data_IF_113768960747
#
_entry.id   IF_113768960747
#
_cell.length_a   1.000
_cell.length_b   1.000
_cell.length_c   1.000
_cell.angle_alpha   90.00
_cell.angle_beta   90.00
_cell.angle_gamma   90.00
#
_symmetry.space_group_name_H-M   'P 1'
#
loop_
_entity.id
_entity.type
_entity.pdbx_description
1 polymer ?
#
# COMPACT_ATOMS: atom_id res chain seq x y z
N UNK A 1 -3.48 -40.25 8.73
CA UNK A 1 -4.16 -38.96 9.95
C UNK A 1 -3.67 -37.70 9.38
N UNK A 2 -4.60 -37.04 9.03
CA UNK A 2 -4.54 -35.85 8.59
C UNK A 2 -4.90 -34.92 9.88
N UNK A 3 -3.93 -33.87 10.12
CA UNK A 3 -3.75 -32.99 11.57
C UNK A 3 -4.71 -32.09 10.85
N UNK A 4 -5.98 -32.06 11.19
CA UNK A 4 -6.74 -30.94 11.11
C UNK A 4 -6.25 -29.72 11.89
N UNK A 5 -5.63 -28.65 10.54
CA UNK A 5 -5.39 -27.34 11.34
C UNK A 5 -6.47 -26.64 11.50
N UNK A 6 -6.86 -26.57 13.00
CA UNK A 6 -8.19 -25.47 13.45
C UNK A 6 -8.44 -24.26 12.37
N UNK A 7 -9.12 -24.15 11.51
CA UNK A 7 -10.07 -23.49 10.80
C UNK A 7 -10.44 -22.41 11.53
N UNK A 8 -10.11 -21.21 12.07
CA UNK A 8 -11.14 -20.53 12.70
C UNK A 8 -12.25 -20.30 11.98
N UNK A 9 -13.00 -20.85 11.89
CA UNK A 9 -13.88 -20.99 11.21
C UNK A 9 -15.38 -19.85 12.15
N UNK A 10 -15.78 -19.15 10.91
CA UNK A 10 -17.27 -19.47 10.88
C UNK A 10 -17.78 -18.22 9.91
N UNK A 11 -17.19 -17.26 9.30
CA UNK A 11 -17.92 -16.36 8.15
C UNK A 11 -16.49 -16.25 6.76
N UNK A 12 -15.38 -16.13 7.07
CA UNK A 12 -14.48 -16.47 5.86
C UNK A 12 -14.32 -17.52 4.77
N UNK A 13 -15.06 -18.41 5.85
CA UNK A 13 -14.52 -19.63 5.00
C UNK A 13 -15.59 -20.65 4.17
N UNK A 14 -16.86 -20.08 3.87
CA UNK A 14 -17.39 -20.54 2.40
C UNK A 14 -16.98 -20.25 1.57
N UNK A 15 -16.88 -19.42 1.00
CA UNK A 15 -16.08 -19.05 -0.68
C UNK A 15 -14.70 -19.10 -0.45
N UNK A 16 -14.25 -19.64 -1.84
CA UNK A 16 -12.61 -19.91 -2.15
C UNK A 16 -12.16 -18.35 -2.29
N UNK A 17 -10.96 -18.91 -1.53
CA UNK A 17 -9.49 -17.84 -1.69
C UNK A 17 -9.40 -18.00 -2.74
N UNK A 18 -8.66 -16.43 -3.03
CA UNK A 18 -8.07 -16.04 -4.08
C UNK A 18 -6.44 -16.38 -4.07
N UNK A 19 -5.65 -17.38 -3.81
CA UNK A 19 -4.37 -17.25 -3.40
C UNK A 19 -3.41 -16.58 -4.72
N UNK A 20 -3.74 -16.43 -5.75
CA UNK A 20 -3.22 -16.15 -7.06
C UNK A 20 -2.86 -13.98 -6.78
N UNK A 21 -4.06 -14.00 -6.49
CA UNK A 21 -4.44 -12.32 -5.81
C UNK A 21 -3.60 -12.01 -4.73
N UNK A 22 -3.42 -12.90 -4.04
CA UNK A 22 -2.83 -12.44 -2.17
C UNK A 22 -1.23 -12.23 -2.86
N UNK A 23 -0.48 -13.41 -3.58
CA UNK A 23 0.61 -14.12 -4.43
C UNK A 23 1.07 -12.73 -5.06
N UNK A 24 0.13 -12.04 -6.22
CA UNK A 24 -0.17 -10.65 -6.87
C UNK A 24 0.76 -9.44 -6.27
N UNK A 25 -0.60 -9.30 -5.12
CA UNK A 25 -0.01 -8.19 -3.95
C UNK A 25 1.36 -8.67 -3.04
N UNK A 26 2.01 -10.01 -3.34
CA UNK A 26 3.43 -9.79 -2.65
C UNK A 26 4.47 -9.40 -3.50
N UNK A 27 4.35 -9.71 -4.64
CA UNK A 27 4.89 -9.27 -6.18
C UNK A 27 4.88 -7.96 -6.37
N UNK A 28 3.84 -7.27 -6.02
CA UNK A 28 3.73 -5.82 -6.04
C UNK A 28 4.33 -5.22 -4.49
N UNK A 29 4.25 -6.16 -3.20
CA UNK A 29 4.81 -4.83 -2.40
C UNK A 29 6.33 -4.96 -2.79
N UNK A 30 7.13 -6.34 -2.88
CA UNK A 30 8.56 -6.35 -3.53
C UNK A 30 8.71 -5.49 -4.44
N UNK A 31 8.01 -4.77 -5.25
CA UNK A 31 8.45 -4.02 -6.34
C UNK A 31 8.34 -2.51 -5.67
N UNK A 32 7.78 -2.05 -4.96
CA UNK A 32 7.48 -1.27 -4.11
C UNK A 32 8.82 -0.81 -3.48
N UNK A 33 9.31 -2.04 -2.84
CA UNK A 33 10.22 -2.07 -2.33
C UNK A 33 11.81 -1.71 -3.04
N UNK A 34 11.62 -2.12 -4.40
CA UNK A 34 13.08 -1.48 -5.16
C UNK A 34 12.60 -0.14 -5.41
N UNK A 35 11.19 0.10 -5.73
CA UNK A 35 11.06 1.61 -6.09
C UNK A 35 11.64 1.89 -5.12
N UNK A 36 11.53 2.07 -3.93
CA UNK A 36 12.12 2.90 -2.60
C UNK A 36 13.55 3.22 -2.84
N UNK A 37 14.35 1.90 -3.25
CA UNK A 37 15.49 2.51 -3.37
C UNK A 37 15.70 3.31 -4.75
N UNK A 38 15.46 3.37 -5.72
CA UNK A 38 15.58 4.36 -7.00
C UNK A 38 15.42 5.75 -6.37
N UNK A 39 14.03 5.76 -5.62
CA UNK A 39 13.09 6.97 -5.19
C UNK A 39 14.72 7.53 -4.36
N UNK A 40 15.01 6.65 -3.29
CA UNK A 40 16.35 7.11 -2.58
C UNK A 40 17.23 7.77 -3.05
N UNK A 41 17.82 7.49 -4.26
CA UNK A 41 18.73 8.16 -4.81
C UNK A 41 18.09 9.64 -5.36
N UNK A 42 17.01 9.34 -5.70
CA UNK A 42 16.28 10.83 -6.38
C UNK A 42 16.42 12.09 -5.21
N UNK A 43 15.81 11.52 -4.21
CA UNK A 43 16.07 12.00 -2.92
C UNK A 43 16.99 12.60 -1.93
N UNK A 44 18.02 11.68 -2.47
CA UNK A 44 19.38 12.28 -2.31
C UNK A 44 20.06 13.74 -2.97
N UNK A 45 19.75 13.41 -4.32
CA UNK A 45 19.75 14.14 -5.68
C UNK A 45 19.18 15.51 -4.87
N UNK A 46 18.61 15.49 -4.83
CA UNK A 46 17.75 16.57 -4.61
C UNK A 46 17.80 17.50 -2.93
N UNK A 47 18.10 16.63 -2.28
CA UNK A 47 18.30 16.77 -0.89
C UNK A 47 20.05 17.40 -0.77
N UNK A 48 20.84 17.04 -1.59
CA UNK A 48 22.10 17.58 -1.54
C UNK A 48 22.02 18.86 -3.03
N UNK A 49 21.08 19.10 -3.74
CA UNK A 49 21.23 19.85 -5.16
C UNK A 49 21.30 19.64 -6.33
N UNK A 50 21.96 18.12 -5.97
CA UNK A 50 22.64 17.92 -7.54
C UNK A 50 21.72 17.02 -8.33
N UNK A 51 20.43 17.08 -8.69
CA UNK A 51 19.54 16.21 -9.45
C UNK A 51 18.43 17.21 -9.45
N UNK A 52 17.90 16.64 -10.30
CA UNK A 52 15.97 17.31 -10.80
C UNK A 52 14.86 16.20 -10.16
N UNK A 53 15.10 15.26 -9.33
CA UNK A 53 14.22 14.62 -8.54
C UNK A 53 13.37 13.82 -9.44
N UNK A 54 14.16 13.50 -10.21
CA UNK A 54 13.73 12.08 -11.39
C UNK A 54 14.05 10.93 -11.17
N UNK A 55 13.05 10.00 -10.82
CA UNK A 55 12.95 8.60 -10.75
C UNK A 55 13.34 7.88 -11.68
N UNK A 56 14.63 7.49 -12.36
CA UNK A 56 14.68 7.05 -14.07
C UNK A 56 14.82 5.83 -14.02
N UNK A 57 14.71 4.50 -12.64
CA UNK A 57 14.56 3.41 -13.02
C UNK A 57 13.29 2.82 -12.18
N UNK A 58 12.39 1.72 -12.35
CA UNK A 58 11.08 1.67 -11.68
C UNK A 58 10.06 2.98 -11.34
N UNK A 59 10.36 3.97 -12.36
CA UNK A 59 9.41 5.02 -12.34
C UNK A 59 7.83 5.10 -11.76
N UNK A 60 7.58 4.15 -12.31
CA UNK A 60 5.75 3.85 -11.98
C UNK A 60 5.75 2.86 -10.86
N UNK A 61 6.57 2.74 -10.11
CA UNK A 61 6.76 1.81 -8.71
C UNK A 61 5.87 2.22 -7.24
N UNK A 62 5.67 3.66 -7.69
CA UNK A 62 4.45 4.11 -6.65
C UNK A 62 2.75 4.17 -6.31
N UNK A 63 2.70 3.84 -8.18
CA UNK A 63 0.95 2.77 -8.63
C UNK A 63 0.88 1.63 -7.96
N UNK A 64 1.82 0.81 -7.31
CA UNK A 64 1.50 -0.48 -6.78
C UNK A 64 0.12 -0.26 -5.73
N UNK A 65 0.28 1.01 -4.96
CA UNK A 65 -0.49 1.55 -4.15
C UNK A 65 -1.91 1.27 -4.68
N UNK A 66 -1.93 2.44 -5.80
CA UNK A 66 -3.44 1.85 -6.60
C UNK A 66 -3.66 0.71 -6.77
N UNK A 67 -3.29 -0.25 -7.55
CA UNK A 67 -3.19 -1.61 -7.22
C UNK A 67 -3.90 -2.08 -6.24
N UNK A 68 -3.02 -1.92 -5.30
CA UNK A 68 -3.66 -2.67 -3.71
C UNK A 68 -5.07 -1.94 -3.57
N UNK A 69 -5.38 -0.87 -3.77
CA UNK A 69 -6.61 -0.55 -3.50
C UNK A 69 -7.62 -1.10 -4.50
N UNK A 70 -7.48 -1.71 -5.85
CA UNK A 70 -8.75 -2.26 -6.43
C UNK A 70 -8.75 -3.64 -5.88
N UNK A 71 -7.49 -4.30 -5.58
CA UNK A 71 -7.70 -5.23 -4.74
C UNK A 71 -8.37 -5.39 -3.33
N UNK A 72 -7.74 -4.09 -2.62
CA UNK A 72 -9.01 -4.20 -0.93
C UNK A 72 -10.14 -4.11 -1.55
N UNK A 73 -10.71 -3.13 -2.58
CA UNK A 73 -12.29 -3.21 -3.02
C UNK A 73 -12.63 -4.15 -3.58
N UNK A 74 -11.63 -4.95 -4.53
CA UNK A 74 -12.67 -6.66 -4.75
C UNK A 74 -12.60 -7.40 -3.71
N UNK A 75 -11.69 -7.75 -2.76
CA UNK A 75 -11.59 -8.66 -2.01
C UNK A 75 -12.77 -8.28 -0.83
N UNK A 76 -12.94 -7.23 -0.15
CA UNK A 76 -13.76 -6.46 0.23
C UNK A 76 -15.44 -6.92 -0.28
N UNK A 77 -15.50 -6.23 -1.44
CA UNK A 77 -16.95 -6.41 -2.03
C UNK A 77 -17.14 -8.31 -1.80
N UNK A 78 -16.20 -9.10 -2.26
CA UNK A 78 -16.13 -10.29 -2.55
C UNK A 78 -16.50 -10.98 -1.41
N UNK A 79 -15.79 -10.50 -0.08
CA UNK A 79 -15.73 -11.07 1.14
C UNK A 79 -17.00 -10.72 1.92
N UNK A 80 -17.98 -9.71 1.91
CA UNK A 80 -18.66 -9.02 2.72
C UNK A 80 -19.89 -8.88 2.05
N UNK A 81 -20.02 -8.37 0.59
CA UNK A 81 -21.12 -7.79 0.35
C UNK A 81 -22.92 -8.73 0.40
N UNK A 82 -22.87 -9.89 0.37
CA UNK A 82 -23.90 -11.56 0.92
C UNK A 82 -23.99 -11.30 2.33
N UNK A 83 -23.41 -10.97 3.11
CA UNK A 83 -23.22 -11.12 4.84
C UNK A 83 -23.63 -10.58 5.41
N UNK A 84 -23.93 -9.08 5.19
CA UNK A 84 -24.11 -8.11 5.73
C UNK A 84 -25.92 -8.53 6.51
N UNK A 85 -26.74 -9.42 6.30
CA UNK A 85 -27.46 -9.56 6.71
C UNK A 85 -26.97 -10.67 8.68
N UNK A 86 -26.02 -11.16 8.35
CA UNK A 86 -25.31 -11.76 9.23
C UNK A 86 -24.03 -11.13 9.86
N UNK A 87 -23.81 -9.79 10.35
CA UNK A 87 -22.50 -9.34 10.39
C UNK A 87 -23.68 -7.56 10.88
N UNK A 88 -23.42 -7.15 11.80
CA UNK A 88 -23.20 -5.50 11.86
C UNK A 88 -22.14 -4.82 11.49
N UNK A 89 -22.01 -3.39 11.27
CA UNK A 89 -21.01 -2.97 11.07
C UNK A 89 -19.98 -2.79 11.68
N UNK A 90 -20.14 -2.83 13.11
CA UNK A 90 -18.92 -2.78 14.49
C UNK A 90 -18.32 -3.92 13.95
N UNK A 91 -18.93 -5.26 13.79
CA UNK A 91 -17.99 -6.59 13.68
C UNK A 91 -17.38 -6.42 12.26
N UNK A 92 -17.71 -5.79 10.93
CA UNK A 92 -16.90 -5.32 10.33
C UNK A 92 -16.13 -4.27 10.48
N UNK A 93 -15.68 -3.59 11.38
CA UNK A 93 -14.66 -2.77 11.89
C UNK A 93 -13.50 -3.45 12.90
N UNK A 94 -14.20 -4.29 13.83
CA UNK A 94 -13.64 -5.12 14.76
C UNK A 94 -12.96 -5.75 13.46
N UNK A 95 -12.98 -6.58 12.48
CA UNK A 95 -12.01 -7.10 11.52
C UNK A 95 -10.93 -6.90 10.78
N UNK A 96 -11.48 -5.59 10.41
CA UNK A 96 -10.85 -5.00 9.73
C UNK A 96 -9.49 -4.17 10.21
N UNK A 97 -9.56 -3.92 11.74
CA UNK A 97 -9.05 -3.38 12.83
C UNK A 97 -7.94 -4.52 13.16
N UNK A 98 -8.38 -5.56 13.11
CA UNK A 98 -7.93 -7.02 13.88
C UNK A 98 -6.85 -7.10 12.56
N UNK A 99 -6.96 -7.41 11.67
CA UNK A 99 -6.26 -7.63 10.40
C UNK A 99 -4.95 -6.28 10.16
N UNK A 100 -5.73 -5.07 10.41
CA UNK A 100 -4.14 -3.80 9.95
C UNK A 100 -3.26 -3.08 11.13
N UNK A 101 -4.24 -2.81 12.08
CA UNK A 101 -4.27 -2.25 13.06
C UNK A 101 -2.21 -2.88 13.44
N UNK A 102 -2.37 -4.15 13.93
CA UNK A 102 -1.24 -4.58 14.94
C UNK A 102 0.02 -4.02 14.08
N UNK A 103 -0.08 -4.66 12.72
CA UNK A 103 1.32 -4.43 12.19
C UNK A 103 1.37 -2.64 11.92
N UNK A 104 0.48 -1.73 11.63
CA UNK A 104 1.03 -0.13 11.72
C UNK A 104 1.27 -0.15 13.18
N UNK A 105 0.75 -0.33 14.31
CA UNK A 105 1.88 -0.23 15.59
C UNK A 105 3.06 -0.73 15.58
N UNK A 106 2.93 -1.48 15.36
CA UNK A 106 4.19 -2.52 14.90
C UNK A 106 5.70 -1.57 14.11
N UNK A 107 4.89 -1.16 12.90
CA UNK A 107 5.77 -0.29 12.04
C UNK A 107 6.27 0.94 12.45
N UNK A 108 4.87 1.66 13.39
CA UNK A 108 5.38 3.12 13.97
C UNK A 108 6.28 2.68 15.01
N UNK A 109 6.52 1.76 16.09
CA UNK A 109 7.59 1.57 16.71
C UNK A 109 8.92 0.95 16.22
N UNK A 110 9.07 0.42 14.86
CA UNK A 110 10.46 0.10 14.56
C UNK A 110 10.64 1.84 13.80
N UNK A 111 9.69 2.01 13.13
CA UNK A 111 10.25 3.68 12.69
C UNK A 111 11.01 4.77 13.45
N UNK A 112 10.13 4.52 15.15
CA UNK A 112 10.73 5.41 16.05
C UNK A 112 12.27 4.73 16.75
N UNK A 113 12.13 3.64 16.43
CA UNK A 113 13.64 2.98 16.63
C UNK A 113 14.64 3.59 15.83
N UNK A 114 14.29 3.30 14.22
CA UNK A 114 15.04 3.60 13.41
C UNK A 114 15.56 4.94 13.16
N UNK A 115 14.57 6.01 13.55
CA UNK A 115 14.67 7.56 13.67
C UNK A 115 15.50 7.62 15.04
N UNK A 116 15.40 7.08 16.22
CA UNK A 116 16.53 6.90 16.81
C UNK A 116 17.82 6.42 16.90
N UNK A 117 18.08 5.61 15.91
CA UNK A 117 18.83 5.57 15.16
C UNK A 117 20.13 6.56 14.81
N UNK A 118 19.53 6.98 13.94
CA UNK A 118 20.00 8.36 13.57
C UNK A 118 19.81 9.62 14.06
N UNK A 119 19.84 9.53 15.13
CA UNK A 119 19.71 10.93 16.42
C UNK A 119 18.75 11.55 16.29
N UNK A 120 17.57 11.09 15.69
CA UNK A 120 16.25 12.07 15.51
C UNK A 120 16.45 13.37 14.61
N UNK A 121 17.91 13.38 13.28
CA UNK A 121 17.89 14.19 12.43
C UNK A 121 17.15 13.91 11.56
N UNK A 122 16.45 15.18 11.33
CA UNK A 122 15.88 15.64 10.23
C UNK A 122 16.50 15.64 8.76
N UNK A 123 15.93 16.10 7.73
CA UNK A 123 15.91 15.98 6.29
C UNK A 123 16.46 17.31 6.22
N UNK A 124 16.77 18.41 7.41
CA UNK A 124 16.98 19.62 7.31
C UNK A 124 18.55 19.16 7.89
N UNK A 125 18.71 18.97 8.57
CA UNK A 125 19.76 18.91 9.77
C UNK A 125 19.87 19.00 10.80
N UNK A 126 18.48 19.35 11.30
CA UNK A 126 18.14 19.72 12.48
C UNK A 126 17.31 18.69 13.34
N UNK A 127 17.55 18.65 14.76
CA UNK A 127 16.99 17.47 15.67
C UNK A 127 15.47 17.40 15.86
N UNK A 128 15.12 16.51 16.08
CA UNK A 128 14.06 16.35 16.12
C UNK A 128 13.59 16.56 17.62
N UNK A 129 13.12 17.19 18.72
CA UNK A 129 12.78 16.93 20.36
C UNK A 129 12.44 15.42 20.38
N UNK A 130 13.04 14.67 21.28
CA UNK A 130 12.32 13.60 22.24
C UNK A 130 11.08 13.72 22.43
N UNK A 131 10.35 14.41 22.77
CA UNK A 131 8.94 14.82 23.28
C UNK A 131 7.91 14.90 22.13
N UNK A 132 8.35 15.60 20.94
CA UNK A 132 7.69 15.38 20.04
C UNK A 132 7.91 13.94 19.11
N UNK A 133 8.94 13.34 19.26
CA UNK A 133 8.90 12.07 18.17
C UNK A 133 7.82 10.87 18.92
N UNK A 134 7.68 11.08 20.41
CA UNK A 134 6.88 10.20 21.42
C UNK A 134 5.77 10.33 21.07
N UNK A 135 5.31 12.02 20.84
CA UNK A 135 3.91 12.58 20.34
C UNK A 135 3.56 11.61 18.97
N UNK A 136 4.43 12.10 17.83
CA UNK A 136 4.14 11.32 16.53
C UNK A 136 4.18 9.78 16.96
N UNK A 137 5.39 8.81 17.57
CA UNK A 137 4.75 7.60 18.05
C UNK A 137 3.16 7.43 18.26
N UNK A 138 2.58 8.15 18.97
CA UNK A 138 1.63 7.63 19.74
C UNK A 138 0.86 7.66 18.49
N UNK A 139 0.70 9.33 17.92
CA UNK A 139 -0.87 9.54 17.29
C UNK A 139 -0.28 8.27 16.04
N UNK A 140 0.71 8.21 15.39
CA UNK A 140 1.03 6.94 14.13
C UNK A 140 0.00 5.62 14.57
N UNK A 141 0.34 5.49 15.77
CA UNK A 141 -0.46 4.20 16.49
C UNK A 141 -1.95 4.37 16.50
N UNK A 142 -2.99 5.38 16.36
CA UNK A 142 -4.27 5.62 16.58
C UNK A 142 -4.29 6.27 15.62
N UNK A 143 -3.99 6.21 14.32
CA UNK A 143 -3.85 6.84 12.86
C UNK A 143 -4.44 8.20 12.63
N UNK A 144 -3.49 8.96 13.66
CA UNK A 144 -4.44 10.15 13.53
C UNK A 144 -2.81 10.81 12.73
N UNK A 145 -2.61 11.65 11.38
CA UNK A 145 -2.10 12.02 10.66
C UNK A 145 -1.28 13.48 11.64
N UNK A 146 -0.31 13.62 11.08
CA UNK A 146 0.60 15.03 11.08
C UNK A 146 0.46 16.16 9.83
N UNK A 147 -0.49 17.32 10.13
CA UNK A 147 -0.34 18.14 9.07
C UNK A 147 1.31 18.55 9.33
N UNK A 148 1.49 19.23 7.80
CA UNK A 148 2.36 20.50 7.90
C UNK A 148 2.73 21.43 8.73
N UNK A 149 3.83 21.66 9.16
CA UNK A 149 3.92 22.93 10.53
C UNK A 149 3.87 22.41 11.78
N UNK A 150 3.10 21.35 11.79
CA UNK A 150 2.98 20.72 13.11
C UNK A 150 4.36 20.17 14.11
N UNK A 151 4.67 20.52 14.83
CA UNK A 151 5.74 20.11 15.95
C UNK A 151 5.86 18.54 15.68
N UNK A 152 5.00 18.04 15.62
CA UNK A 152 5.25 16.50 15.63
C UNK A 152 5.91 15.54 13.90
N UNK A 153 5.38 16.96 13.36
CA UNK A 153 5.84 16.16 11.97
C UNK A 153 7.38 16.34 12.09
N UNK A 154 8.12 15.75 12.62
CA UNK A 154 9.32 15.21 13.07
C UNK A 154 10.70 15.05 11.94
N UNK A 155 9.61 14.84 10.71
CA UNK A 155 11.20 14.87 9.70
C UNK A 155 11.28 15.84 8.97
N UNK A 156 10.41 16.92 8.90
CA UNK A 156 10.21 18.25 8.16
C UNK A 156 9.97 18.30 7.07
N UNK A 157 9.52 17.49 6.38
CA UNK A 157 8.57 17.09 4.79
C UNK A 157 7.75 17.25 4.91
N UNK A 158 6.81 17.63 5.90
CA UNK A 158 5.41 17.55 5.97
C UNK A 158 4.65 16.25 5.86
N UNK A 159 5.56 14.78 6.16
CA UNK A 159 5.33 13.45 5.81
C UNK A 159 3.68 13.64 7.17
N UNK A 160 2.76 12.92 6.68
CA UNK A 160 1.49 12.41 7.72
C UNK A 160 1.34 11.55 8.39
N UNK A 161 2.64 10.83 7.91
CA UNK A 161 2.82 9.60 9.19
C UNK A 161 4.46 9.71 8.81
N UNK A 162 5.16 11.04 9.84
CA UNK A 162 6.61 11.02 9.78
C UNK A 162 7.64 9.64 10.36
N UNK A 163 7.01 8.96 11.17
CA UNK A 163 7.85 7.67 11.14
C UNK A 163 7.12 6.67 10.65
N UNK A 164 6.56 6.33 9.44
CA UNK A 164 6.38 5.38 8.96
C UNK A 164 5.44 5.67 7.54
N UNK A 165 5.92 6.08 6.86
CA UNK A 165 5.67 7.31 5.07
C UNK A 165 4.58 6.03 5.21
N UNK A 166 4.33 5.08 4.41
CA UNK A 166 3.29 4.06 3.92
C UNK A 166 2.55 4.07 4.28
N UNK A 167 2.05 4.60 5.73
CA UNK A 167 1.17 4.75 6.56
C UNK A 167 0.07 5.51 6.22
N UNK A 168 0.24 6.22 5.14
CA UNK A 168 -0.70 7.33 4.40
C UNK A 168 -1.72 6.50 3.42
N UNK A 169 -1.28 5.50 3.03
CA UNK A 169 -2.08 4.58 1.83
C UNK A 169 -3.11 3.80 3.28
N UNK A 170 -2.58 3.56 3.93
CA UNK A 170 -3.47 2.65 5.22
C UNK A 170 -4.71 3.69 5.73
N UNK A 171 -4.40 4.98 5.73
CA UNK A 171 -5.22 5.77 5.80
C UNK A 171 -6.26 5.92 5.41
N UNK A 172 -6.17 6.09 4.21
CA UNK A 172 -6.99 6.30 3.05
C UNK A 172 -7.60 4.75 2.85
N UNK A 173 -7.05 3.59 3.21
CA UNK A 173 -7.57 2.53 3.40
C UNK A 173 -9.04 2.19 4.33
N UNK A 174 -8.50 2.68 5.30
CA UNK A 174 -9.37 3.15 6.44
C UNK A 174 -10.59 3.94 5.79
N UNK A 175 -10.44 5.08 5.36
CA UNK A 175 -11.34 5.77 4.84
C UNK A 175 -12.14 4.83 3.48
N UNK A 176 -11.97 4.47 3.13
CA UNK A 176 -12.16 3.10 2.23
C UNK A 176 -13.30 2.37 2.31
N UNK A 177 -12.99 1.27 4.12
CA UNK A 177 -13.44 0.44 4.60
C UNK A 177 -14.44 1.19 5.11
N UNK A 178 -14.56 2.68 5.72
CA UNK A 178 -15.47 3.27 6.12
C UNK A 178 -16.75 3.60 5.45
N UNK A 179 -16.34 3.64 4.10
CA UNK A 179 -17.11 4.55 3.11
C UNK A 179 -17.76 3.31 2.62
N UNK A 180 -17.25 2.43 2.33
CA UNK A 180 -17.61 0.93 1.91
C UNK A 180 -18.86 0.29 3.05
N UNK A 181 -18.27 0.62 4.22
CA UNK A 181 -19.44 0.34 5.26
C UNK A 181 -20.42 0.96 5.86
N UNK A 182 -20.78 2.35 5.34
CA UNK A 182 -21.34 2.95 5.48
C UNK A 182 -22.67 3.63 4.43
N UNK A 183 -21.92 3.58 3.11
CA UNK A 183 -22.49 3.88 1.79
C UNK A 183 -22.60 2.63 0.71
N UNK A 184 -21.39 2.35 0.50
CA UNK A 184 -20.84 2.14 -1.28
C UNK A 184 -21.70 0.87 -0.94
N UNK A 185 -21.37 -0.27 -0.09
CA UNK A 185 -22.47 -1.30 0.17
C UNK A 185 -23.60 -1.53 -0.31
N UNK A 186 -24.38 -0.06 -0.19
CA UNK A 186 -25.89 -0.40 -0.38
C UNK A 186 -26.13 0.01 -2.39
N UNK A 187 -25.15 0.40 -2.48
CA UNK A 187 -25.20 0.89 -4.26
C UNK A 187 -26.08 -0.03 -4.78
N UNK A 188 -27.04 -0.06 -5.54
CA UNK A 188 -27.02 -1.51 -6.45
C UNK A 188 -25.82 -1.26 -7.86
N UNK A 189 -25.79 -2.26 -8.48
CA UNK A 189 -24.64 -2.31 -9.54
C UNK A 189 -24.29 -1.07 -10.42
N UNK A 190 -25.40 -0.43 -10.72
CA UNK A 190 -25.50 0.02 -11.59
C UNK A 190 -24.72 1.80 -11.14
N UNK A 191 -25.18 2.28 -9.53
CA UNK A 191 -24.97 3.43 -9.29
C UNK A 191 -23.41 3.31 -8.94
N UNK A 192 -23.25 1.91 -8.45
CA UNK A 192 -21.91 2.24 -8.42
C UNK A 192 -20.73 1.99 -9.45
N UNK A 193 -21.54 1.68 -10.80
CA UNK A 193 -20.68 1.62 -11.92
C UNK A 193 -20.98 3.51 -12.41
N UNK A 194 -21.96 4.15 -12.41
CA UNK A 194 -22.36 5.55 -12.39
C UNK A 194 -20.86 6.32 -11.68
N UNK A 195 -21.17 6.03 -10.15
CA UNK A 195 -19.92 6.47 -9.20
C UNK A 195 -18.40 6.26 -9.16
N UNK A 196 -18.27 5.32 -9.70
CA UNK A 196 -16.82 4.69 -10.59
C UNK A 196 -16.57 5.62 -11.46
N UNK A 197 -17.64 5.87 -12.69
CA UNK A 197 -16.96 6.52 -13.55
C UNK A 197 -17.10 8.06 -13.50
N UNK A 198 -17.71 8.53 -12.53
CA UNK A 198 -17.43 10.43 -12.02
C UNK A 198 -16.30 10.16 -11.57
N UNK A 199 -15.86 9.55 -10.85
CA UNK A 199 -14.53 9.03 -9.90
C UNK A 199 -13.36 9.01 -10.99
N UNK A 200 -13.51 8.10 -12.20
CA UNK A 200 -12.62 7.98 -12.65
C UNK A 200 -12.35 9.28 -13.10
N UNK A 201 -13.14 10.13 -14.10
CA UNK A 201 -13.47 11.60 -14.55
C UNK A 201 -12.79 12.40 -14.07
N UNK A 202 -12.85 12.16 -12.63
CA UNK A 202 -12.48 13.23 -11.46
C UNK A 202 -10.65 12.69 -11.52
N UNK A 203 -10.69 11.89 -11.13
CA UNK A 203 -9.38 11.30 -11.18
C UNK A 203 -8.40 11.59 -12.75
N UNK A 204 -8.73 11.21 -13.54
CA UNK A 204 -8.84 11.81 -14.81
C UNK A 204 -8.18 13.11 -15.00
N UNK A 205 -8.90 14.04 -14.52
CA UNK A 205 -9.14 15.59 -14.40
C UNK A 205 -8.45 16.22 -13.20
N UNK A 206 -7.92 15.45 -12.47
CA UNK A 206 -7.42 15.85 -10.94
C UNK A 206 -5.33 15.59 -11.66
N UNK A 207 -5.22 14.28 -12.18
CA UNK A 207 -4.07 14.24 -12.61
C UNK A 207 -3.40 14.04 -13.83
N UNK A 208 -4.03 13.74 -14.83
CA UNK A 208 -3.99 14.26 -16.34
C UNK A 208 -3.90 15.55 -16.73
N UNK A 209 -4.77 16.21 -16.01
CA UNK A 209 -4.99 17.85 -16.22
C UNK A 209 -3.48 18.58 -14.98
N UNK A 210 -2.75 17.81 -14.15
CA UNK A 210 -1.88 17.92 -13.40
C UNK A 210 -1.70 18.82 -12.31
N UNK A 211 -2.80 18.93 -11.81
CA UNK A 211 -3.51 19.98 -10.54
C UNK A 211 -2.36 19.66 -8.98
N UNK A 212 -1.56 18.89 -9.14
CA UNK A 212 -0.43 18.64 -8.37
C UNK A 212 0.28 19.14 -8.87
N UNK A 213 0.84 19.34 -9.82
CA UNK A 213 1.91 20.39 -10.31
C UNK A 213 2.98 19.22 -10.24
N UNK A 214 2.80 17.75 -9.74
CA UNK A 214 4.12 16.77 -9.62
C UNK A 214 3.67 16.32 -10.76
N UNK A 215 3.41 16.38 -12.06
CA UNK A 215 3.57 15.38 -13.22
C UNK A 215 3.78 14.17 -13.04
N UNK A 216 2.82 13.04 -12.15
CA UNK A 216 2.36 12.12 -11.68
C UNK A 216 1.68 11.81 -10.62
N UNK A 217 0.57 10.52 -10.67
CA UNK A 217 0.17 9.73 -9.47
C UNK A 217 0.71 10.11 -8.30
N UNK A 218 1.48 11.04 -7.66
CA UNK A 218 2.19 10.85 -6.60
C UNK A 218 1.65 11.91 -5.60
N UNK A 219 0.65 11.71 -5.03
CA UNK A 219 -0.37 11.99 -3.91
C UNK A 219 -0.99 11.12 -2.86
N UNK A 220 -1.13 12.63 -1.72
CA UNK A 220 -1.23 11.42 -0.35
C UNK A 220 -0.87 11.65 0.98
N UNK A 221 0.85 11.40 0.65
CA UNK A 221 1.25 11.46 1.44
C UNK A 221 1.21 12.65 3.01
N UNK A 222 0.83 13.68 2.08
CA UNK A 222 1.06 14.94 3.18
C UNK A 222 -0.66 15.04 3.22
N UNK A 223 -0.51 16.28 4.24
CA UNK A 223 -2.63 16.72 4.68
C UNK A 223 -2.03 18.63 4.24
N UNK A 224 -2.57 18.28 2.99
CA UNK A 224 -2.73 19.75 2.51
C UNK A 224 -3.81 19.60 0.88
N UNK A 225 -4.14 21.01 0.65
CA UNK A 225 -5.47 21.16 -0.09
C UNK A 225 -5.42 20.11 -1.33
N UNK A 226 -4.16 20.08 -1.72
CA UNK A 226 -4.15 19.15 -3.21
C UNK A 226 -3.74 17.33 -2.78
N UNK A 227 -3.09 17.10 -1.63
CA UNK A 227 -2.81 16.01 -1.11
C UNK A 227 -4.08 15.05 -0.67
N UNK A 228 -4.66 15.75 0.26
CA UNK A 228 -5.75 14.71 0.76
C UNK A 228 -7.13 14.80 -0.59
N UNK A 229 -7.82 15.86 -0.98
CA UNK A 229 -8.34 15.79 -1.90
C UNK A 229 -7.74 14.72 -3.27
N UNK A 230 -6.58 14.61 -3.78
CA UNK A 230 -6.11 13.44 -4.56
C UNK A 230 -5.85 12.51 -3.72
N UNK A 231 -5.47 11.83 -2.43
CA UNK A 231 -5.50 10.71 -1.87
C UNK A 231 -6.47 10.17 -1.97
N UNK A 232 -7.83 11.03 -2.05
CA UNK A 232 -8.93 10.63 -1.60
C UNK A 232 -9.96 10.33 -3.23
N UNK A 233 -9.71 10.64 -4.54
CA UNK A 233 -10.20 10.44 -5.53
C UNK A 233 -9.55 9.32 -5.71
N UNK A 234 -7.80 9.41 -5.56
CA UNK A 234 -6.75 8.55 -5.66
C UNK A 234 -6.91 7.07 -5.48
N UNK A 235 -7.42 7.15 -3.97
CA UNK A 235 -8.24 5.57 -3.47
C UNK A 235 -9.55 5.29 -3.73
N UNK A 236 -10.47 6.46 -3.68
CA UNK A 236 -11.78 5.65 -3.84
C UNK A 236 -12.45 5.29 -5.66
N UNK A 237 -11.34 5.06 -6.56
CA UNK A 237 -11.32 5.27 -7.74
C UNK A 237 -11.05 4.36 -8.10
N UNK A 238 -10.12 3.46 -7.68
CA UNK A 238 -9.21 2.12 -7.52
C UNK A 238 -10.34 0.73 -6.71
N UNK A 239 -10.74 1.65 -5.84
CA UNK A 239 -11.73 1.07 -4.76
C UNK A 239 -12.85 0.41 -5.42
N UNK A 240 -13.65 1.22 -5.93
CA UNK A 240 -14.83 1.18 -6.24
C UNK A 240 -14.72 0.32 -7.58
N UNK A 241 -13.63 0.61 -8.29
CA UNK A 241 -13.41 -0.29 -9.44
C UNK A 241 -13.36 -1.67 -9.13
N UNK A 242 -12.49 -1.96 -8.13
CA UNK A 242 -12.39 -3.09 -7.45
C UNK A 242 -14.10 -4.34 -6.95
N UNK A 243 -14.47 -3.27 -6.62
CA UNK A 243 -16.02 -3.51 -5.87
C UNK A 243 -16.52 -4.33 -6.77
N UNK A 244 -16.46 -2.90 -8.53
CA UNK A 244 -17.53 -3.64 -9.37
C UNK A 244 -17.16 -5.05 -9.64
N UNK A 245 -15.67 -5.03 -10.09
CA UNK A 245 -14.84 -5.99 -10.51
C UNK A 245 -15.25 -7.22 -10.04
N UNK A 246 -15.72 -7.13 -8.20
CA UNK A 246 -15.69 -8.19 -7.26
C UNK A 246 -17.67 -8.36 -7.55
N UNK A 247 -18.36 -7.64 -7.79
CA UNK A 247 -20.08 -8.00 -8.53
C UNK A 247 -20.18 -8.40 -9.54
N UNK A 248 -19.45 -8.20 -10.74
CA UNK A 248 -19.62 -8.16 -12.01
C UNK A 248 -18.98 -9.81 -12.44
N UNK A 249 -17.35 -10.02 -11.62
CA UNK A 249 -16.81 -11.10 -12.04
C UNK A 249 -17.62 -12.52 -12.08
N UNK A 250 -17.15 -13.61 -13.25
CA UNK A 250 -17.10 -14.36 -13.55
C UNK A 250 -16.22 -15.57 -13.64
N UNK A 251 -15.99 -16.47 -12.44
CA UNK A 251 -14.70 -17.41 -12.28
C UNK A 251 -14.66 -17.69 -13.88
N UNK A 252 -13.13 -18.09 -14.00
CA UNK A 252 -12.84 -18.58 -14.86
C UNK A 252 -11.72 -20.03 -14.58
N UNK A 253 -11.09 -20.67 -14.90
CA UNK A 253 -10.01 -21.40 -14.57
C UNK A 253 -8.89 -21.38 -15.38
N UNK A 254 -8.27 -20.66 -15.71
CA UNK A 254 -6.98 -20.14 -16.44
C UNK A 254 -5.10 -20.33 -15.80
N UNK A 255 -4.79 -21.11 -16.41
CA UNK A 255 -3.04 -21.76 -15.68
C UNK A 255 -2.36 -20.49 -16.84
N UNK A 256 -1.17 -20.94 -15.40
CA UNK A 256 -0.16 -19.97 -15.81
C UNK A 256 -0.07 -18.56 -15.47
N UNK A 257 -1.17 -17.99 -14.98
CA UNK A 257 -1.62 -16.63 -15.00
C UNK A 257 -1.08 -15.90 -14.09
N UNK A 258 -0.19 -16.53 -13.02
CA UNK A 258 0.39 -16.35 -12.08
C UNK A 258 1.45 -15.05 -12.36
N UNK A 259 2.54 -16.02 -13.53
CA UNK A 259 3.45 -15.40 -14.24
C UNK A 259 3.27 -14.18 -15.46
N UNK A 260 2.27 -14.42 -15.50
CA UNK A 260 1.78 -13.37 -17.01
C UNK A 260 1.78 -11.83 -16.06
N UNK A 261 0.83 -12.34 -14.83
CA UNK A 261 0.53 -10.97 -14.02
C UNK A 261 1.90 -10.54 -13.33
N UNK A 262 2.92 -11.13 -13.42
CA UNK A 262 3.95 -11.01 -12.68
C UNK A 262 4.79 -10.23 -13.45
N UNK A 263 4.91 -11.13 -14.69
CA UNK A 263 5.72 -10.29 -15.27
C UNK A 263 5.13 -8.57 -16.29
N UNK A 264 3.88 -8.95 -15.94
CA UNK A 264 3.25 -7.31 -16.36
C UNK A 264 3.64 -6.29 -15.74
N UNK A 265 3.12 -6.83 -14.12
CA UNK A 265 3.51 -5.56 -13.11
C UNK A 265 4.77 -5.05 -13.15
N UNK A 266 6.17 -5.74 -13.30
CA UNK A 266 7.52 -5.55 -13.47
C UNK A 266 7.64 -4.89 -14.66
N UNK A 267 7.01 -5.09 -16.10
CA UNK A 267 6.86 -4.37 -17.19
C UNK A 267 6.13 -3.08 -17.13
N UNK A 268 5.53 -2.98 -16.42
CA UNK A 268 4.25 -1.69 -16.23
C UNK A 268 4.42 -0.46 -15.37
N UNK A 269 5.74 -1.21 -14.48
CA UNK A 269 6.06 -0.37 -13.25
C UNK A 269 7.48 0.27 -13.62
N UNK A 270 8.58 -0.63 -14.79
CA UNK A 270 9.55 -0.16 -15.11
C UNK A 270 9.42 0.68 -16.10
N UNK A 271 8.22 1.01 -17.07
CA UNK A 271 8.53 2.21 -18.01
C UNK A 271 9.18 3.40 -17.63
N UNK A 272 9.58 4.01 -18.17
CA UNK A 272 10.77 5.14 -18.25
C UNK A 272 9.74 6.33 -17.45
N UNK A 273 10.35 7.54 -17.15
CA UNK A 273 9.02 8.63 -16.91
C UNK A 273 8.81 9.07 -18.00
N UNK A 274 7.78 9.59 -18.70
CA UNK A 274 7.50 10.16 -19.68
C UNK A 274 7.28 11.71 -19.92
N UNK A 275 7.92 12.11 -20.14
CA UNK A 275 8.12 13.88 -20.01
C UNK A 275 6.79 14.89 -20.92
N UNK A 276 6.61 15.53 -20.19
CA UNK A 276 5.24 16.83 -20.82
C UNK A 276 5.74 17.99 -21.22
N UNK A 277 4.67 17.56 -22.57
CA UNK A 277 5.05 19.60 -22.68
C UNK A 277 3.22 19.79 -23.13
N UNK A 278 3.41 21.30 -21.97
CA UNK A 278 1.68 21.82 -21.87
C UNK A 278 1.20 21.51 -20.81
N UNK A 279 0.22 21.39 -20.63
CA UNK A 279 -0.72 21.57 -19.87
C UNK A 279 -1.50 19.88 -19.25
N UNK A 280 -0.84 19.05 -20.08
CA UNK A 280 -1.26 17.67 -20.28
C UNK A 280 -0.09 16.45 -19.18
N UNK A 281 -0.48 16.43 -18.18
CA UNK A 281 0.55 14.96 -18.01
C UNK A 281 0.86 13.62 -19.06
N UNK A 282 1.59 13.66 -19.46
CA UNK A 282 1.59 12.33 -19.79
C UNK A 282 2.14 10.78 -19.31
N UNK A 283 3.02 11.50 -18.54
CA UNK A 283 3.33 10.44 -17.48
C UNK A 283 1.20 10.03 -16.35
N UNK A 284 1.67 10.94 -16.09
CA UNK A 284 0.04 11.05 -15.42
C UNK A 284 -0.87 10.08 -16.69
N UNK A 285 -1.04 10.28 -17.69
CA UNK A 285 -2.04 9.66 -18.43
C UNK A 285 -1.86 8.46 -18.54
N UNK A 286 -0.42 7.64 -18.63
CA UNK A 286 0.02 6.49 -18.58
C UNK A 286 -0.23 5.63 -17.40
N UNK A 287 0.23 6.42 -16.00
CA UNK A 287 -0.26 6.08 -14.81
C UNK A 287 -2.19 5.62 -14.51
N UNK A 288 -2.46 6.67 -15.34
CA UNK A 288 -4.04 6.31 -15.58
C UNK A 288 -4.61 5.61 -16.36
N UNK A 289 -4.16 5.07 -17.10
CA UNK A 289 -3.96 3.84 -17.95
C UNK A 289 -4.11 2.48 -17.52
N UNK A 290 -3.18 2.71 -16.83
CA UNK A 290 -2.48 1.42 -16.10
C UNK A 290 -3.78 0.93 -14.77
N UNK A 291 -4.03 2.18 -13.97
CA UNK A 291 -4.93 2.07 -13.13
C UNK A 291 -6.37 1.54 -13.71
N UNK A 292 -6.95 2.67 -14.75
CA UNK A 292 -8.15 2.33 -15.14
C UNK A 292 -8.82 1.50 -16.30
N UNK A 293 -7.57 0.17 -16.87
CA UNK A 293 -7.72 -0.71 -17.50
C UNK A 293 -7.11 -2.06 -17.12
N UNK A 294 -5.85 -1.90 -17.05
CA UNK A 294 -4.53 -2.79 -17.13
C UNK A 294 -4.75 -3.30 -15.52
N UNK A 295 -4.70 -2.72 -14.72
CA UNK A 295 -4.80 -3.28 -13.70
C UNK A 295 -6.24 -3.90 -12.80
N UNK A 296 -7.48 -3.60 -13.47
CA UNK A 296 -8.30 -4.28 -13.08
C UNK A 296 -8.32 -5.54 -13.86
N UNK A 297 -7.99 -5.34 -15.48
CA UNK A 297 -7.73 -6.44 -16.09
C UNK A 297 -6.54 -7.60 -15.36
N UNK A 298 -5.61 -7.09 -14.64
CA UNK A 298 -4.65 -8.15 -14.49
C UNK A 298 -5.23 -8.19 -13.08
N UNK A 299 -6.32 -7.87 -12.32
CA UNK A 299 -6.92 -8.45 -11.01
C UNK A 299 -8.37 -9.62 -11.25
N UNK A 300 -8.65 -9.45 -12.93
CA UNK A 300 -9.83 -10.09 -12.72
C UNK A 300 -9.07 -11.25 -13.57
N UNK A 301 -7.78 -11.39 -13.85
CA UNK A 301 -6.65 -12.45 -14.37
C UNK A 301 -6.58 -13.36 -13.63
N UNK A 302 -5.58 -12.41 -12.45
CA UNK A 302 -5.78 -12.98 -11.34
C UNK A 302 -6.34 -13.68 -10.26
N UNK A 303 -7.77 -13.27 -10.73
CA UNK A 303 -9.05 -14.45 -9.77
C UNK A 303 -9.65 -15.43 -10.66
N UNK A 304 -8.80 -15.59 -11.75
CA UNK A 304 -8.97 -16.30 -12.85
C UNK A 304 -8.30 -17.41 -12.59
N UNK A 305 -7.39 -17.24 -12.29
CA UNK A 305 -6.11 -17.88 -12.34
C UNK A 305 -5.91 -19.03 -11.31
N UNK A 306 -5.48 -20.25 -11.88
CA UNK A 306 -4.71 -21.47 -10.57
C UNK A 306 -4.13 -21.45 -10.21
N UNK A 307 -3.90 -21.98 -8.88
CA UNK A 307 -2.26 -22.35 -8.16
C UNK A 307 -2.37 -23.47 -7.63
N UNK A 308 -1.97 -24.49 -7.93
CA UNK A 308 -1.36 -25.37 -7.57
C UNK A 308 0.28 -26.03 -7.57
N UNK A 309 0.50 -27.05 -6.82
CA UNK A 309 2.04 -27.47 -6.59
C UNK A 309 3.04 -26.15 -5.65
N UNK A 310 3.46 -25.99 -6.07
CA UNK A 310 4.98 -24.89 -5.59
C UNK A 310 4.62 -23.51 -5.96
N UNK A 311 3.84 -23.21 -6.93
CA UNK A 311 3.56 -21.86 -7.20
C UNK A 311 2.28 -21.29 -6.33
N UNK A 312 1.80 -22.29 -5.67
CA UNK A 312 0.44 -22.18 -4.72
C UNK A 312 1.35 -22.04 -3.52
N UNK A 313 2.32 -22.96 -2.79
CA UNK A 313 3.25 -22.50 -1.80
C UNK A 313 3.89 -21.02 -2.09
N UNK A 314 3.90 -20.48 -2.98
CA UNK A 314 5.22 -19.68 -3.32
C UNK A 314 3.88 -18.29 -3.07
N UNK A 315 2.66 -18.51 -3.77
CA UNK A 315 1.90 -17.17 -3.55
C UNK A 315 1.28 -17.31 -1.79
N UNK A 316 1.27 -18.15 -1.42
CA UNK A 316 0.92 -18.18 -0.08
C UNK A 316 2.35 -17.33 1.09
N UNK A 317 3.02 -17.90 0.63
CA UNK A 317 4.53 -16.85 1.27
C UNK A 317 4.31 -15.29 0.65
N UNK A 318 4.39 -15.20 -0.85
CA UNK A 318 4.47 -13.97 -1.33
C UNK A 318 3.21 -12.98 -0.34
N UNK A 319 2.06 -13.87 -0.30
CA UNK A 319 0.36 -13.15 0.07
C UNK A 319 0.96 -12.65 1.42
N UNK A 320 1.10 -13.80 2.67
CA UNK A 320 1.12 -13.61 3.72
C UNK A 320 2.40 -12.73 4.10
N UNK A 321 3.40 -12.12 3.27
CA UNK A 321 4.53 -11.36 3.76
C UNK A 321 4.10 -10.21 3.08
N UNK A 322 3.28 -9.61 2.20
CA UNK A 322 3.12 -8.77 1.24
C UNK A 322 3.06 -7.43 2.30
N UNK A 323 1.55 -7.43 2.85
CA UNK A 323 1.58 -6.55 4.21
C UNK A 323 2.35 -6.12 5.19
N UNK A 324 2.93 -7.32 5.80
CA UNK A 324 4.34 -6.65 6.80
C UNK A 324 5.60 -6.41 6.08
N UNK A 325 5.71 -6.43 5.15
CA UNK A 325 6.71 -5.62 3.85
C UNK A 325 6.63 -4.57 3.56
N UNK A 326 5.08 -4.18 3.36
CA UNK A 326 4.65 -3.03 2.90
C UNK A 326 4.48 -2.00 4.08
N UNK A 327 4.66 -2.47 5.24
CA UNK A 327 4.09 -1.17 6.49
C UNK A 327 6.00 -0.93 7.19
N UNK A 328 6.73 -2.60 6.82
CA UNK A 328 8.22 -2.19 7.47
C UNK A 328 9.28 -1.92 7.13
N UNK A 329 9.11 -2.13 5.57
CA UNK A 329 10.76 -1.66 4.62
C UNK A 329 11.12 -0.04 4.87
N UNK A 330 9.99 0.67 5.07
CA UNK A 330 9.98 2.17 4.89
C UNK A 330 11.07 2.74 6.19
N UNK A 331 10.69 2.28 7.08
CA UNK A 331 11.70 2.75 8.21
C UNK A 331 13.35 2.20 7.94
N UNK A 332 13.63 1.04 7.16
CA UNK A 332 14.79 1.33 6.37
C UNK A 332 15.20 1.98 5.71
N UNK A 333 14.38 2.26 5.00
CA UNK A 333 14.51 3.08 3.68
C UNK A 333 15.29 4.81 4.48
N UNK A 334 14.48 4.71 5.43
CA UNK A 334 14.89 6.35 6.01
C UNK A 334 16.39 6.19 6.48
N UNK A 335 16.44 5.03 7.01
CA UNK A 335 18.40 4.90 7.25
C UNK A 335 19.04 5.06 6.09
N UNK A 336 19.05 3.97 4.92
CA UNK A 336 19.07 4.63 4.15
C UNK A 336 19.23 5.74 3.27
N UNK A 337 18.14 6.49 3.23
CA UNK A 337 18.17 7.77 2.33
C UNK A 337 18.92 8.66 3.53
N UNK A 338 19.13 8.86 4.62
CA UNK A 338 20.54 8.95 5.29
C UNK A 338 21.62 9.48 5.18
N UNK A 339 21.96 7.58 5.25
CA UNK A 339 22.99 7.22 4.59
C UNK A 339 23.71 7.92 3.10
N UNK A 340 22.47 7.56 2.19
CA UNK A 340 22.83 8.12 0.64
C UNK A 340 23.43 9.51 0.36
N UNK A 341 22.18 10.48 1.34
CA UNK A 341 22.56 11.87 1.77
C UNK A 341 23.96 12.41 2.03
N UNK A 342 24.40 11.65 3.08
CA UNK A 342 25.74 12.04 3.71
C UNK A 342 26.69 11.36 2.92
N UNK A 343 26.72 10.80 2.16
CA UNK A 343 27.96 9.97 1.15
C UNK A 343 27.57 10.37 -0.21
N UNK A 344 26.93 11.07 -0.28
CA UNK A 344 26.59 11.69 -1.96
C UNK A 344 26.53 10.88 -2.89
N UNK A 345 25.61 9.81 -2.26
CA UNK A 345 25.44 8.51 -3.23
C UNK A 345 24.44 8.30 -3.96
N UNK A 346 24.06 8.57 -5.41
CA UNK A 346 22.86 8.87 -6.10
C UNK A 346 22.74 7.89 -6.95
N UNK A 347 23.92 7.06 -7.50
CA UNK A 347 23.33 5.49 -8.49
C UNK A 347 23.49 4.26 -7.36
N UNK A 348 23.11 2.97 -8.17
CA UNK A 348 23.13 1.58 -7.35
C UNK A 348 24.71 1.32 -7.48
N UNK A 349 25.36 1.55 -8.58
CA UNK A 349 26.12 0.93 -9.02
C UNK A 349 27.67 1.18 -7.69
N UNK A 350 27.16 2.56 -7.36
CA UNK A 350 28.29 3.04 -5.87
C UNK A 350 27.49 2.25 -4.25
N UNK A 351 26.28 1.62 -4.20
CA UNK A 351 25.88 1.12 -3.02
C UNK A 351 25.89 -0.08 -3.29
N UNK A 352 25.74 -1.03 -4.27
CA UNK A 352 25.04 -2.47 -4.71
C UNK A 352 24.91 -3.29 -2.94
N UNK A 353 26.21 -3.14 -2.56
CA UNK A 353 26.34 -4.17 -0.83
C UNK A 353 25.64 -3.87 -0.10
N UNK A 354 25.11 -2.32 -0.11
CA UNK A 354 24.65 -1.69 0.90
C UNK A 354 22.75 -1.60 0.33
N UNK A 355 22.57 -1.17 -0.62
CA UNK A 355 21.29 -1.70 -1.37
C UNK A 355 20.66 -3.21 -1.04
N UNK A 356 21.58 -4.16 -1.21
CA UNK A 356 20.82 -5.84 -1.14
C UNK A 356 20.96 -5.85 0.35
N UNK A 357 22.16 -5.30 1.00
CA UNK A 357 21.73 -5.26 2.81
C UNK A 357 20.33 -4.81 3.21
N UNK A 358 20.10 -3.61 2.63
CA UNK A 358 18.42 -2.94 2.78
C UNK A 358 17.18 -3.75 2.42
N UNK A 359 17.78 -4.55 0.73
CA UNK A 359 16.38 -5.19 0.76
C UNK A 359 16.47 -6.46 1.58
N UNK A 360 17.29 -7.31 1.81
CA UNK A 360 17.51 -8.65 2.86
C UNK A 360 16.79 -7.97 3.79
N UNK A 361 17.23 -7.42 4.70
CA UNK A 361 16.93 -6.86 5.87
C UNK A 361 15.58 -6.34 6.39
N UNK A 362 15.10 -5.79 4.84
CA UNK A 362 13.04 -5.16 4.81
C UNK A 362 12.44 -6.62 4.67
N UNK A 363 12.97 -8.20 4.06
CA UNK A 363 12.30 -9.18 3.82
C UNK A 363 12.40 -9.95 5.42
N UNK A 364 13.52 -9.73 5.69
CA UNK A 364 13.69 -10.17 6.83
C UNK A 364 12.92 -10.34 8.38
N UNK A 365 13.23 -8.15 8.57
CA UNK A 365 12.14 -7.93 9.34
C UNK A 365 10.73 -7.98 9.08
N UNK A 366 10.37 -8.16 8.17
CA UNK A 366 8.93 -8.30 7.79
C UNK A 366 8.43 -9.85 7.94
N UNK A 367 9.26 -10.85 7.46
CA UNK A 367 9.05 -12.21 7.84
C UNK A 367 9.04 -12.15 9.49
N UNK A 368 10.02 -11.92 10.00
CA UNK A 368 10.33 -11.81 11.86
C UNK A 368 8.97 -11.19 12.40
N UNK A 369 8.53 -9.90 12.32
CA UNK A 369 7.17 -9.46 12.09
C UNK A 369 5.68 -10.08 12.01
N UNK A 370 6.05 -10.89 10.89
CA UNK A 370 4.78 -11.54 10.45
C UNK A 370 4.80 -12.54 11.69
N UNK A 371 5.95 -13.45 11.43
CA UNK A 371 5.80 -14.93 11.97
C UNK A 371 6.12 -14.82 13.86
N UNK A 372 6.83 -13.15 14.34
CA UNK A 372 6.53 -13.20 16.15
C UNK A 372 5.70 -12.38 16.83
N UNK A 373 4.91 -11.72 15.96
CA UNK A 373 3.85 -10.53 16.02
C UNK A 373 2.72 -10.52 15.75
N UNK A 374 2.49 -10.15 14.40
CA UNK A 374 1.47 -10.43 13.68
C UNK A 374 0.74 -11.51 13.52
N UNK A 375 1.01 -12.55 13.23
CA UNK A 375 0.13 -14.11 13.40
C UNK A 375 -0.80 -14.42 15.07
N UNK A 376 0.72 -14.14 15.93
CA UNK A 376 0.24 -14.51 17.29
C UNK A 376 -0.60 -13.16 18.06
N UNK A 377 -0.75 -11.74 17.55
CA UNK A 377 -1.64 -10.93 18.55
C UNK A 377 -2.60 -10.88 17.55
N UNK A 378 -2.71 -11.52 16.04
CA UNK A 378 -3.90 -11.29 15.50
C UNK A 378 -4.78 -12.60 15.64
N UNK A 379 -4.55 -13.99 16.40
CA UNK A 379 -4.67 -14.82 16.48
C UNK A 379 -5.49 -14.71 18.08
N UNK A 380 -4.73 -13.90 19.00
CA UNK A 380 -5.07 -13.43 20.24
C UNK A 380 -6.18 -12.69 20.02
N UNK A 381 -6.07 -11.48 19.49
CA UNK A 381 -7.13 -10.87 19.00
C UNK A 381 -8.69 -11.39 18.65
N UNK A 382 -8.63 -12.18 17.61
CA UNK A 382 -9.54 -12.61 17.25
C UNK A 382 -10.18 -13.58 18.22
N UNK A 383 -9.47 -14.36 19.01
CA UNK A 383 -10.14 -15.14 20.09
C UNK A 383 -11.17 -14.46 21.14
N UNK A 384 -9.90 -12.86 21.14
CA UNK A 384 -10.59 -12.35 22.67
C UNK A 384 -12.09 -11.53 22.11
N UNK A 385 -11.66 -11.27 20.98
CA UNK A 385 -13.18 -10.20 20.23
C UNK A 385 -14.15 -10.90 19.06
N UNK A 386 -13.75 -11.71 18.74
CA UNK A 386 -14.44 -12.51 17.70
C UNK A 386 -15.13 -13.53 18.42
N UNK A 387 -15.65 -13.85 19.84
CA UNK A 387 -16.34 -15.05 20.27
C UNK A 387 -17.59 -15.50 19.21
N UNK A 388 -17.39 -16.64 19.06
CA UNK A 388 -18.37 -17.45 18.26
C UNK A 388 -19.64 -16.84 18.73
N UNK A 389 -21.20 -16.51 17.97
CA UNK A 389 -22.16 -16.77 18.30
C UNK A 389 -22.48 -18.25 18.22
N UNK A 390 -23.09 -18.65 18.99
CA UNK A 390 -23.60 -19.26 18.97
C UNK A 390 -24.65 -20.07 18.18
#
# INVERSE_FOLDING_TARGET
>A
MQKNTFSSANFADTKPHYELLDGLRGVAAILVLFYHIFEGFSFAEVTNGAGDGIIRTLNHGHIAVDFFFILSGFVISYAYDDRWNKMNTWQFFKRRLIRLHPMLIMGAIIGCLAFASVGFERWDGTTAPTGWVMTALLLTMFMIPAVPSVPYEVRGNGEMFPLNGPGWSLFFEYIGNISYALFMRRMSTRILTTFTILLGIAHAWFFIGNVSGYDMIGVGWTIDEVNFWGGLVRMLFPFSMGMLLARTFKPRKIKGVFWICSIALVVLFSIPYIASSGSISLNSLYEFVCIAFLFPMLVWLGACGTASGTTGKMNRVLGELSYPLYIVHYPIMYIFYAWLIKNNIYTLDNCLGVAALVIVSSIALAFLCLKLYDEPVRRWLTRKFMKKQQ
#
